data_IF_281697927492
#
_entry.id   IF_281697927492
#
_cell.length_a   1.000
_cell.length_b   1.000
_cell.length_c   1.000
_cell.angle_alpha   90.00
_cell.angle_beta   90.00
_cell.angle_gamma   90.00
#
_symmetry.space_group_name_H-M   'P 1'
#
loop_
_entity.id
_entity.type
_entity.pdbx_description
1 polymer ?
#
# COMPACT_ATOMS: atom_id res chain seq x y z
N UNK A 1 -10.05 4.11 4.10
CA UNK A 1 -10.79 3.15 4.14
C UNK A 1 -10.46 3.25 6.40
N UNK A 2 -9.47 3.95 6.80
CA UNK A 2 -9.59 4.20 8.17
C UNK A 2 -9.71 5.24 8.84
N UNK A 3 -10.20 4.76 10.17
CA UNK A 3 -11.02 6.32 11.07
C UNK A 3 -10.12 7.26 11.98
N UNK A 4 -8.48 7.51 11.45
CA UNK A 4 -7.20 7.61 12.05
C UNK A 4 -8.03 9.06 12.45
N UNK A 5 -8.66 9.88 11.46
CA UNK A 5 -8.84 11.29 11.78
C UNK A 5 -9.86 11.27 12.83
N UNK A 6 -10.80 10.12 13.11
CA UNK A 6 -11.69 10.51 14.04
C UNK A 6 -11.10 9.93 15.23
N UNK A 7 -9.95 8.86 15.37
CA UNK A 7 -8.80 8.81 16.19
C UNK A 7 -8.33 9.77 16.78
N UNK A 8 -7.84 10.83 15.85
CA UNK A 8 -7.00 12.09 16.09
C UNK A 8 -8.25 12.91 17.31
N UNK A 9 -9.16 12.91 16.63
CA UNK A 9 -10.03 14.14 17.12
C UNK A 9 -10.69 13.38 18.26
N UNK A 10 -10.56 12.16 18.67
CA UNK A 10 -11.21 11.80 20.28
C UNK A 10 -9.62 11.66 20.93
N UNK A 11 -8.61 11.37 20.56
CA UNK A 11 -7.48 11.13 21.60
C UNK A 11 -6.27 12.38 21.71
N UNK A 12 -6.39 13.53 20.75
CA UNK A 12 -5.61 15.18 20.54
C UNK A 12 -4.19 14.63 20.18
N UNK A 13 -4.46 13.37 19.39
CA UNK A 13 -2.51 12.55 19.99
C UNK A 13 -2.22 12.79 17.84
N UNK A 14 -0.90 13.29 17.91
CA UNK A 14 -0.76 13.69 16.46
C UNK A 14 -0.37 12.05 15.52
N UNK A 15 -0.53 10.91 16.21
CA UNK A 15 0.00 9.55 15.97
C UNK A 15 -0.72 9.23 14.89
N UNK A 16 -2.00 9.70 14.75
CA UNK A 16 -2.75 8.71 13.66
C UNK A 16 -2.79 9.62 12.37
N UNK A 17 -2.13 9.45 11.53
CA UNK A 17 -2.03 10.62 10.53
C UNK A 17 -1.14 10.42 9.13
N UNK A 18 -0.91 8.23 9.26
CA UNK A 18 -0.70 7.44 7.57
C UNK A 18 -2.20 7.20 6.86
N UNK A 19 -2.34 7.61 5.75
CA UNK A 19 -3.13 7.14 4.70
C UNK A 19 -2.53 6.24 3.70
N UNK A 20 -3.34 4.88 3.73
CA UNK A 20 -3.39 4.19 2.62
C UNK A 20 -4.75 4.33 1.59
N UNK A 21 -4.26 4.65 0.22
CA UNK A 21 -5.11 4.93 -0.91
C UNK A 21 -5.38 3.47 -1.49
N UNK A 22 -6.11 2.67 -1.86
CA UNK A 22 -6.43 1.72 -2.66
C UNK A 22 -6.72 1.90 -4.40
N UNK A 23 -6.50 0.85 -4.82
CA UNK A 23 -6.55 0.66 -6.34
C UNK A 23 -7.62 0.49 -7.10
N UNK A 24 -8.22 1.70 -7.87
CA UNK A 24 -9.21 1.16 -9.08
C UNK A 24 -8.75 0.49 -10.08
N UNK A 25 -8.55 -0.54 -10.64
CA UNK A 25 -8.22 -1.18 -12.01
C UNK A 25 -9.04 -1.17 -13.11
N UNK A 26 -8.71 0.00 -14.26
CA UNK A 26 -9.28 0.12 -14.99
C UNK A 26 -8.73 -0.50 -16.44
N UNK A 27 -9.28 -1.61 -17.02
CA UNK A 27 -9.09 -1.92 -18.42
C UNK A 27 -9.49 -1.02 -19.66
N UNK A 28 -8.73 -0.14 -19.76
CA UNK A 28 -8.54 0.77 -21.25
C UNK A 28 -7.96 -0.09 -22.31
N UNK A 29 -9.34 -0.81 -23.26
CA UNK A 29 -8.85 -0.65 -24.61
C UNK A 29 -8.48 0.17 -25.66
N UNK A 30 -7.38 -0.28 -26.20
CA UNK A 30 -7.39 1.63 -27.21
C UNK A 30 -7.85 1.27 -28.57
N UNK A 31 -7.93 -0.06 -29.05
CA UNK A 31 -8.45 -0.01 -30.05
C UNK A 31 -10.05 0.11 -30.17
N UNK A 32 -10.86 -0.33 -28.98
CA UNK A 32 -12.05 0.03 -28.85
C UNK A 32 -12.73 0.92 -27.56
N UNK A 33 -12.12 2.36 -27.83
CA UNK A 33 -12.38 3.05 -26.64
C UNK A 33 -14.17 3.02 -25.61
N UNK A 34 -14.22 2.90 -24.18
CA UNK A 34 -14.89 3.28 -24.12
C UNK A 34 -15.85 4.83 -24.16
N UNK A 35 -16.70 4.89 -24.52
CA UNK A 35 -17.79 6.13 -24.65
C UNK A 35 -18.30 6.66 -24.01
N UNK A 36 -19.56 5.27 -22.97
CA UNK A 36 -19.91 5.51 -21.66
C UNK A 36 -20.11 4.55 -21.05
N UNK A 37 -20.83 4.65 -19.52
CA UNK A 37 -21.70 3.89 -18.75
C UNK A 37 -22.50 3.86 -18.17
N UNK A 38 -23.21 3.01 -18.35
CA UNK A 38 -24.68 3.28 -17.27
C UNK A 38 -24.52 2.20 -16.22
N UNK A 39 -24.83 2.55 -15.05
CA UNK A 39 -24.56 1.40 -14.00
C UNK A 39 -26.73 0.98 -14.08
N UNK A 40 -26.47 -0.12 -13.80
CA UNK A 40 -27.97 -0.66 -13.86
C UNK A 40 -28.52 -0.68 -12.27
N UNK A 41 -27.67 -1.67 -11.98
CA UNK A 41 -27.65 -2.11 -10.33
C UNK A 41 -26.00 -2.07 -9.33
N UNK A 42 -26.45 -1.76 -8.54
CA UNK A 42 -25.56 -1.54 -7.32
C UNK A 42 -26.06 -1.78 -6.19
N UNK A 43 -25.17 -2.45 -5.44
CA UNK A 43 -25.28 -3.20 -3.84
C UNK A 43 -23.69 -2.94 -3.42
N UNK A 44 -23.69 -2.42 -1.79
CA UNK A 44 -22.33 -2.13 -1.26
C UNK A 44 -23.13 -2.63 0.31
N UNK A 45 -22.41 -3.32 1.00
CA UNK A 45 -22.25 -3.24 2.17
C UNK A 45 -20.80 -2.30 2.69
N UNK A 46 -20.76 -1.89 4.11
CA UNK A 46 -19.43 -1.93 4.51
C UNK A 46 -19.86 -1.46 6.40
N UNK A 47 -18.64 -2.65 6.67
CA UNK A 47 -18.71 -2.68 8.44
C UNK A 47 -17.11 -2.41 8.66
N UNK A 48 -17.34 -1.56 9.45
CA UNK A 48 -16.18 -1.15 10.42
C UNK A 48 -16.79 -0.91 12.05
N UNK A 49 -15.35 -1.54 12.94
CA UNK A 49 -15.69 -1.71 14.48
C UNK A 49 -15.45 -0.51 14.71
N UNK A 50 -14.82 0.87 14.61
CA UNK A 50 -14.51 2.12 15.03
C UNK A 50 -13.28 1.94 15.04
N UNK A 51 -12.53 3.09 15.95
CA UNK A 51 -11.47 3.21 16.53
C UNK A 51 -11.59 2.63 17.91
N UNK A 52 -10.95 0.81 18.39
CA UNK A 52 -10.92 0.54 19.60
C UNK A 52 -9.44 1.23 20.06
N UNK A 53 -9.48 1.88 21.56
CA UNK A 53 -7.99 1.88 22.22
C UNK A 53 -7.83 0.93 23.63
N UNK A 54 -6.59 0.81 23.66
CA UNK A 54 -6.29 0.25 24.83
C UNK A 54 -5.24 0.74 25.46
N UNK A 55 -4.19 0.80 26.52
CA UNK A 55 -3.33 0.77 26.76
C UNK A 55 -2.45 -0.80 27.41
N UNK A 56 -0.84 -0.61 27.02
CA UNK A 56 -0.78 -2.14 27.67
C UNK A 56 -0.19 -1.96 28.48
N UNK A 57 0.70 -2.98 29.46
CA UNK A 57 1.17 -2.90 30.59
C UNK A 57 2.39 -2.28 30.76
N UNK A 58 2.91 -2.37 29.42
CA UNK A 58 4.21 -0.72 29.43
C UNK A 58 3.99 0.14 28.97
N UNK A 59 2.53 0.85 28.91
CA UNK A 59 2.25 2.01 28.77
C UNK A 59 2.15 2.50 27.33
N UNK A 60 2.06 1.70 26.76
CA UNK A 60 2.13 1.96 25.23
C UNK A 60 0.44 2.20 24.53
N UNK A 61 0.05 3.08 24.02
CA UNK A 61 -1.18 3.17 23.61
C UNK A 61 -1.37 2.52 22.37
N UNK A 62 -2.34 1.41 22.50
CA UNK A 62 -2.69 0.73 21.34
C UNK A 62 -3.82 1.15 20.58
N UNK A 63 -4.02 0.88 19.69
CA UNK A 63 -5.01 1.51 18.30
C UNK A 63 -5.28 0.25 17.80
N UNK A 64 -6.47 -0.63 17.04
CA UNK A 64 -6.87 -1.67 16.61
C UNK A 64 -8.29 -0.88 15.96
N UNK A 65 -8.73 -1.84 14.49
CA UNK A 65 -9.29 -1.06 13.67
C UNK A 65 -9.77 -2.43 12.62
N UNK A 66 -10.89 -2.63 12.43
CA UNK A 66 -11.24 -4.27 11.43
C UNK A 66 -12.63 -3.80 10.96
N UNK A 67 -12.67 -4.04 9.78
CA UNK A 67 -13.51 -3.54 8.74
C UNK A 67 -13.52 -4.65 7.62
N UNK A 68 -15.05 -4.57 7.48
CA UNK A 68 -15.06 -5.36 5.61
C UNK A 68 -15.72 -4.81 4.92
N UNK A 69 -15.93 -5.12 3.81
CA UNK A 69 -17.02 -4.24 2.60
C UNK A 69 -17.23 -5.58 1.48
N UNK A 70 -18.33 -5.37 0.75
CA UNK A 70 -18.92 -5.74 -0.22
C UNK A 70 -19.41 -4.75 -1.46
N UNK A 71 -18.95 -4.92 -2.73
CA UNK A 71 -19.22 -4.06 -3.94
C UNK A 71 -20.26 -5.15 -4.69
N UNK A 72 -20.76 -5.17 -5.45
CA UNK A 72 -21.41 -6.16 -6.03
C UNK A 72 -22.59 -4.49 -7.20
N UNK A 73 -22.04 -4.85 -8.32
CA UNK A 73 -22.65 -3.83 -9.86
C UNK A 73 -23.09 -4.30 -10.87
N UNK A 74 -23.41 -4.29 -11.65
CA UNK A 74 -23.90 -4.47 -12.94
C UNK A 74 -23.82 -3.32 -13.81
N UNK A 75 -23.33 -3.38 -15.13
CA UNK A 75 -23.00 -1.45 -15.95
C UNK A 75 -23.10 -2.43 -17.08
N UNK A 76 -23.90 -1.72 -17.55
CA UNK A 76 -23.70 -1.42 -19.40
C UNK A 76 -22.69 -0.52 -19.89
N UNK A 77 -21.45 -1.16 -20.34
CA UNK A 77 -20.31 -0.39 -21.01
C UNK A 77 -20.85 0.18 -22.62
N UNK A 78 -20.69 1.14 -22.67
CA UNK A 78 -21.04 1.34 -24.48
C UNK A 78 -19.50 2.02 -24.66
N UNK A 79 -19.43 0.91 -26.07
CA UNK A 79 -17.63 1.36 -26.87
C UNK A 79 -17.84 1.85 -28.08
N UNK A 80 -17.10 2.35 -28.88
CA UNK A 80 -17.27 2.75 -30.31
C UNK A 80 -17.56 1.26 -30.87
N UNK A 81 -17.45 0.42 -30.87
CA UNK A 81 -17.79 -0.75 -31.73
C UNK A 81 -18.67 -2.03 -31.19
N UNK A 82 -19.29 -1.24 -30.19
CA UNK A 82 -20.44 -2.30 -29.67
C UNK A 82 -20.49 -2.08 -27.77
N UNK A 83 -21.27 -2.70 -27.54
CA UNK A 83 -22.16 -2.37 -25.74
C UNK A 83 -21.37 -3.89 -25.19
N UNK A 84 -21.27 -4.12 -24.31
CA UNK A 84 -21.19 -5.14 -23.08
C UNK A 84 -21.71 -4.95 -21.54
N UNK A 85 -22.24 -6.07 -21.10
CA UNK A 85 -22.50 -5.92 -19.72
C UNK A 85 -21.76 -6.81 -18.91
N UNK A 86 -21.35 -5.60 -18.18
CA UNK A 86 -20.28 -5.94 -16.71
C UNK A 86 -21.10 -6.20 -16.11
N UNK A 87 -20.93 -7.39 -15.34
CA UNK A 87 -21.03 -7.56 -14.08
C UNK A 87 -19.58 -7.99 -13.10
N UNK A 88 -19.42 -7.06 -11.79
CA UNK A 88 -18.49 -6.96 -10.91
C UNK A 88 -18.79 -7.29 -9.50
N UNK A 89 -17.91 -7.89 -8.64
CA UNK A 89 -18.46 -8.36 -7.23
C UNK A 89 -17.02 -7.95 -6.43
N UNK A 90 -16.75 -7.34 -5.78
CA UNK A 90 -15.75 -7.58 -5.08
C UNK A 90 -16.10 -7.40 -3.57
N UNK A 91 -15.69 -8.19 -2.71
CA UNK A 91 -14.97 -8.06 -1.39
C UNK A 91 -14.11 -8.19 -1.10
N UNK A 92 -13.74 -7.97 0.38
CA UNK A 92 -12.32 -7.05 1.39
C UNK A 92 -12.23 -7.36 2.78
N UNK A 93 -11.69 -7.67 3.35
CA UNK A 93 -11.57 -7.37 4.57
C UNK A 93 -9.87 -6.61 5.23
N UNK A 94 -10.38 -5.82 5.76
CA UNK A 94 -8.89 -5.19 6.17
C UNK A 94 -8.83 -5.05 7.98
N UNK A 95 -7.73 -4.57 8.20
CA UNK A 95 -7.00 -4.85 9.76
C UNK A 95 -5.89 -3.73 9.87
N UNK A 96 -6.24 -3.01 10.96
CA UNK A 96 -5.15 -1.73 11.40
C UNK A 96 -5.08 -2.41 12.52
N UNK A 97 -3.83 -1.76 13.07
CA UNK A 97 -3.06 -2.29 14.41
C UNK A 97 -1.87 -0.68 14.52
N UNK A 98 -2.01 -0.50 15.39
CA UNK A 98 -0.93 0.42 15.99
C UNK A 98 -0.52 0.16 17.38
N UNK A 99 0.76 0.61 17.64
CA UNK A 99 1.06 0.48 18.85
C UNK A 99 2.07 1.48 19.39
N UNK A 100 2.13 2.31 20.24
CA UNK A 100 2.95 3.99 20.35
C UNK A 100 2.84 4.30 21.56
N UNK A 101 4.17 5.66 21.20
CA UNK A 101 4.29 6.36 22.46
C UNK A 101 5.01 7.61 22.55
N UNK A 102 5.43 8.32 23.07
CA UNK A 102 6.18 9.82 22.32
C UNK A 102 7.76 9.12 21.46
N UNK A 103 8.14 8.28 21.64
CA UNK A 103 9.17 7.34 21.15
C UNK A 103 9.51 6.35 20.58
N UNK A 104 8.50 5.31 20.45
CA UNK A 104 8.37 4.61 18.92
C UNK A 104 6.75 4.71 18.95
N UNK A 105 6.21 4.33 17.62
CA UNK A 105 5.04 3.81 16.63
C UNK A 105 5.41 2.68 15.68
N UNK A 106 5.14 1.46 15.98
CA UNK A 106 5.00 0.72 15.40
C UNK A 106 3.17 0.54 14.69
N UNK A 107 2.99 -0.10 13.62
CA UNK A 107 1.87 0.07 12.76
C UNK A 107 1.73 -1.54 11.94
N UNK A 108 0.62 -1.91 11.90
CA UNK A 108 0.59 -3.07 10.36
C UNK A 108 -0.81 -2.39 9.79
N UNK A 109 -0.97 -2.84 8.46
CA UNK A 109 -2.29 -2.43 7.94
C UNK A 109 -2.17 -3.22 6.91
N UNK A 110 -2.97 -4.49 7.09
CA UNK A 110 -2.97 -5.42 5.49
C UNK A 110 -4.69 -5.71 5.57
N UNK A 111 -5.23 -5.66 3.95
CA UNK A 111 -6.14 -6.22 3.28
C UNK A 111 -6.07 -7.21 2.43
N UNK A 112 -7.04 -8.20 2.80
CA UNK A 112 -7.38 -9.23 2.01
C UNK A 112 -8.61 -8.97 1.16
N UNK A 113 -8.21 -9.17 -0.41
CA UNK A 113 -9.96 -8.86 -1.14
C UNK A 113 -9.84 -9.97 -1.97
N UNK A 114 -11.23 -10.00 -2.87
CA UNK A 114 -11.34 -10.56 -4.11
C UNK A 114 -12.02 -9.94 -4.66
N UNK A 115 -11.65 -9.65 -6.01
CA UNK A 115 -13.08 -9.08 -7.27
C UNK A 115 -12.86 -9.84 -8.12
N UNK A 116 -14.10 -10.21 -8.72
CA UNK A 116 -14.20 -11.15 -9.98
C UNK A 116 -15.20 -9.93 -10.81
N UNK A 117 -15.00 -10.28 -12.38
CA UNK A 117 -15.52 -9.65 -13.63
C UNK A 117 -16.17 -10.42 -14.38
N UNK A 118 -17.11 -10.24 -14.47
CA UNK A 118 -18.09 -11.01 -15.63
C UNK A 118 -18.54 -9.98 -16.82
N UNK A 119 -17.71 -10.02 -18.48
CA UNK A 119 -18.27 -9.17 -19.23
C UNK A 119 -19.13 -10.30 -20.34
N UNK A 120 -20.38 -9.72 -20.66
CA UNK A 120 -20.99 -10.51 -21.87
C UNK A 120 -21.55 -9.94 -22.83
N UNK A 121 -21.05 -10.38 -24.04
CA UNK A 121 -21.49 -9.38 -25.31
C UNK A 121 -22.29 -9.81 -25.56
N UNK A 122 -23.09 -8.94 -26.65
CA UNK A 122 -24.17 -9.50 -27.48
C UNK A 122 -23.80 -10.68 -28.28
N UNK A 123 -22.91 -11.12 -28.58
CA UNK A 123 -22.76 -12.52 -29.45
C UNK A 123 -23.26 -13.26 -28.26
N UNK A 124 -23.43 -13.28 -27.13
CA UNK A 124 -23.17 -14.38 -25.82
C UNK A 124 -21.97 -15.18 -25.39
N UNK A 125 -21.25 -14.18 -25.94
CA UNK A 125 -19.59 -14.65 -25.31
C UNK A 125 -19.57 -14.31 -24.26
N UNK A 126 -18.46 -15.00 -23.24
CA UNK A 126 -18.47 -14.62 -22.09
C UNK A 126 -16.87 -14.25 -21.69
N UNK A 127 -16.52 -13.57 -20.98
CA UNK A 127 -15.47 -13.10 -20.61
C UNK A 127 -15.42 -12.78 -19.16
N UNK A 128 -14.15 -13.60 -18.33
CA UNK A 128 -14.12 -13.66 -16.71
C UNK A 128 -12.74 -13.05 -16.59
N UNK A 129 -12.93 -12.19 -15.66
CA UNK A 129 -11.45 -11.90 -14.52
C UNK A 129 -11.75 -12.18 -13.06
N UNK A 130 -10.38 -12.80 -12.50
CA UNK A 130 -10.83 -12.86 -10.87
C UNK A 130 -9.52 -12.66 -10.73
N UNK A 131 -9.33 -11.34 -9.81
CA UNK A 131 -8.37 -11.12 -9.26
C UNK A 131 -8.33 -11.30 -7.28
N UNK A 132 -7.35 -11.91 -7.04
CA UNK A 132 -7.30 -11.60 -5.31
C UNK A 132 -6.05 -11.66 -4.86
N UNK A 133 -5.89 -10.33 -3.98
CA UNK A 133 -4.75 -9.68 -3.16
C UNK A 133 -4.75 -9.92 -1.59
N UNK A 134 -3.77 -9.51 -1.24
CA UNK A 134 -3.39 -9.88 0.01
C UNK A 134 -2.30 -8.71 0.04
N UNK A 135 -2.35 -8.04 0.72
CA UNK A 135 -1.23 -6.27 0.75
C UNK A 135 -1.61 -6.30 2.48
N UNK A 136 0.27 -6.64 2.96
CA UNK A 136 0.14 -6.43 4.34
C UNK A 136 1.57 -5.18 4.11
N UNK A 137 1.22 -4.44 5.10
CA UNK A 137 2.07 -3.10 5.16
C UNK A 137 2.60 -3.15 6.78
N UNK A 138 3.92 -2.97 7.28
CA UNK A 138 4.32 -2.96 8.62
C UNK A 138 5.44 -1.92 8.90
N UNK A 139 5.31 -1.08 9.52
CA UNK A 139 5.57 0.07 9.61
C UNK A 139 6.40 0.50 11.06
N UNK A 140 7.54 0.55 11.40
CA UNK A 140 8.13 0.48 12.98
C UNK A 140 9.31 2.09 12.61
N UNK A 141 8.89 3.15 13.48
CA UNK A 141 9.84 4.48 13.58
C UNK A 141 9.68 4.33 15.08
N UNK A 142 11.14 4.41 15.76
CA UNK A 142 11.72 4.64 16.55
C UNK A 142 12.48 6.07 16.65
N UNK A 143 12.21 7.59 17.48
CA UNK A 143 12.43 8.55 17.80
C UNK A 143 12.38 8.98 18.77
N UNK A 144 13.82 9.80 19.41
CA UNK A 144 14.08 9.86 20.79
C UNK A 144 15.18 11.64 20.79
N UNK A 145 14.45 12.74 21.30
CA UNK A 145 15.48 13.45 22.04
C UNK A 145 16.12 13.13 23.51
N UNK A 146 17.67 13.68 23.16
CA UNK A 146 18.90 13.93 23.76
C UNK A 146 19.00 15.36 24.48
N UNK A 147 18.77 16.03 25.71
CA UNK A 147 18.99 17.14 25.82
C UNK A 147 20.75 17.16 26.16
N UNK A 148 21.40 18.16 25.51
CA UNK A 148 22.87 18.53 25.33
C UNK A 148 23.16 19.08 26.49
N UNK A 149 22.14 19.42 26.94
CA UNK A 149 22.72 20.41 28.30
C UNK A 149 21.57 20.90 29.05
N UNK A 150 21.43 21.69 30.38
CA UNK A 150 20.25 22.01 30.96
C UNK A 150 19.21 22.34 30.31
N UNK A 151 18.11 21.66 30.90
CA UNK A 151 16.91 21.96 30.18
C UNK A 151 15.79 22.73 30.97
N UNK A 152 16.25 23.25 32.05
CA UNK A 152 15.84 24.62 32.80
C UNK A 152 15.97 26.05 31.77
N UNK A 153 16.88 26.20 31.47
CA UNK A 153 17.20 27.28 30.47
C UNK A 153 16.91 27.10 28.96
N UNK A 154 16.63 28.00 28.52
CA UNK A 154 16.31 28.15 26.84
C UNK A 154 16.62 28.81 26.39
N UNK A 155 17.35 29.25 24.80
CA UNK A 155 17.66 28.01 24.49
C UNK A 155 18.99 27.13 24.65
N UNK A 156 18.75 25.91 24.48
CA UNK A 156 19.31 24.55 24.86
C UNK A 156 19.80 23.60 23.53
N UNK A 157 21.21 22.99 23.51
CA UNK A 157 21.31 22.13 22.53
C UNK A 157 20.48 20.72 22.89
N UNK A 158 20.16 19.81 22.08
CA UNK A 158 19.69 18.97 22.00
C UNK A 158 19.69 17.73 20.78
N UNK A 159 20.02 16.67 20.79
CA UNK A 159 20.22 15.86 19.70
C UNK A 159 18.99 14.91 19.71
N UNK A 160 18.59 14.55 18.22
CA UNK A 160 17.85 13.69 17.40
C UNK A 160 17.87 12.99 16.82
N UNK A 161 17.34 11.71 17.54
CA UNK A 161 17.98 10.62 16.31
C UNK A 161 16.55 9.87 15.87
N UNK A 162 15.83 8.95 14.61
CA UNK A 162 15.07 8.36 14.22
C UNK A 162 15.61 7.61 13.55
N UNK A 163 15.42 6.21 13.23
CA UNK A 163 15.00 5.02 13.26
C UNK A 163 13.42 4.84 12.51
N UNK A 164 13.53 4.55 10.95
CA UNK A 164 12.21 4.22 10.12
C UNK A 164 12.15 3.18 9.08
N UNK A 165 11.19 2.18 9.16
CA UNK A 165 10.97 1.21 8.15
C UNK A 165 9.83 1.19 8.01
N UNK A 166 9.42 0.66 6.31
CA UNK A 166 8.30 0.80 6.05
C UNK A 166 8.54 -0.83 5.09
N UNK A 167 8.03 -1.97 5.51
CA UNK A 167 7.87 -3.21 4.45
C UNK A 167 6.53 -3.19 3.98
N UNK A 168 6.09 -3.17 2.51
CA UNK A 168 5.06 -3.76 1.94
C UNK A 168 5.03 -4.81 1.26
N UNK A 169 4.11 -5.59 1.73
CA UNK A 169 4.11 -6.93 0.43
C UNK A 169 2.75 -7.26 -0.19
N UNK A 170 2.91 -7.55 -1.40
CA UNK A 170 1.48 -7.84 -1.97
C UNK A 170 1.73 -9.18 -2.72
N UNK A 171 0.99 -9.92 -2.59
CA UNK A 171 0.54 -11.54 -2.75
C UNK A 171 -0.82 -11.47 -3.64
N UNK A 172 -0.90 -11.37 -5.02
CA UNK A 172 -1.64 -11.35 -5.91
C UNK A 172 -2.06 -12.65 -6.97
N UNK A 173 -3.02 -12.71 -6.81
CA UNK A 173 -3.39 -13.96 -7.94
C UNK A 173 -4.33 -13.48 -8.91
N UNK A 174 -4.07 -13.44 -10.40
CA UNK A 174 -5.34 -12.93 -11.43
C UNK A 174 -5.43 -14.29 -12.06
N UNK A 175 -6.49 -14.49 -12.40
CA UNK A 175 -7.30 -15.37 -13.37
C UNK A 175 -8.46 -15.14 -14.16
N UNK A 176 -8.13 -15.31 -15.69
CA UNK A 176 -8.58 -14.61 -16.82
C UNK A 176 -9.28 -15.22 -17.39
N UNK A 177 -10.35 -15.68 -18.28
CA UNK A 177 -10.73 -16.54 -19.37
C UNK A 177 -11.37 -15.80 -20.47
N UNK A 178 -11.41 -15.92 -21.77
CA UNK A 178 -11.80 -15.32 -22.77
C UNK A 178 -12.34 -17.16 -23.76
N UNK A 179 -13.49 -17.01 -24.38
CA UNK A 179 -13.60 -17.92 -25.04
C UNK A 179 -12.74 -18.64 -26.31
N UNK A 180 -11.34 -17.79 -26.37
CA UNK A 180 -9.87 -18.30 -26.91
C UNK A 180 -8.95 -18.59 -26.25
N UNK A 181 -8.90 -18.00 -24.79
CA UNK A 181 -7.47 -18.26 -24.26
C UNK A 181 -7.96 -18.00 -22.59
N UNK A 182 -7.50 -18.86 -21.99
CA UNK A 182 -7.43 -18.81 -20.53
C UNK A 182 -5.86 -18.75 -19.60
N UNK A 183 -5.85 -17.58 -19.04
CA UNK A 183 -4.11 -17.96 -17.81
C UNK A 183 -5.06 -17.48 -16.57
N UNK A 184 -3.42 -17.85 -16.03
CA UNK A 184 -3.15 -17.17 -14.47
C UNK A 184 -1.43 -16.36 -14.63
N UNK A 185 -1.84 -15.31 -13.75
CA UNK A 185 -0.87 -14.61 -12.99
C UNK A 185 -0.91 -15.17 -11.46
N UNK A 186 0.58 -15.34 -10.89
CA UNK A 186 0.40 -15.38 -9.90
C UNK A 186 1.43 -14.24 -9.61
N UNK A 187 1.39 -13.07 -8.75
CA UNK A 187 2.50 -12.20 -8.32
C UNK A 187 3.07 -11.84 -6.87
N UNK A 188 4.05 -11.59 -6.80
CA UNK A 188 4.57 -11.88 -5.28
C UNK A 188 6.03 -10.26 -5.29
N UNK A 189 4.65 -9.40 -4.85
CA UNK A 189 5.89 -8.21 -4.63
C UNK A 189 6.55 -7.92 -3.11
N UNK A 190 7.40 -7.37 -3.04
CA UNK A 190 7.84 -6.66 -1.50
C UNK A 190 8.87 -5.40 -1.89
N UNK A 191 8.32 -4.47 -1.33
CA UNK A 191 9.04 -3.42 -0.95
C UNK A 191 9.22 -3.25 0.66
N UNK A 192 10.42 -2.90 0.52
CA UNK A 192 11.34 -2.44 1.95
C UNK A 192 12.12 -1.17 2.13
N UNK A 193 11.91 -0.48 2.56
CA UNK A 193 12.25 0.56 2.97
C UNK A 193 12.93 1.19 4.65
N UNK A 194 14.39 1.95 4.12
CA UNK A 194 14.59 1.63 5.80
C UNK A 194 15.31 3.39 5.79
N UNK A 195 14.96 3.95 6.69
CA UNK A 195 15.48 5.65 7.24
C UNK A 195 15.83 5.94 8.35
N UNK A 196 17.16 6.59 8.30
CA UNK A 196 18.41 6.93 9.60
C UNK A 196 18.35 8.08 9.52
N UNK A 197 17.87 9.31 10.35
CA UNK A 197 18.40 10.58 11.05
C UNK A 197 18.96 10.93 11.88
N UNK A 198 19.47 11.76 11.71
CA UNK A 198 20.50 12.49 13.12
C UNK A 198 20.66 14.01 12.88
N UNK A 199 20.01 14.37 13.73
CA UNK A 199 20.23 16.48 13.79
C UNK A 199 20.14 16.52 15.16
N UNK A 200 20.77 17.47 14.87
CA UNK A 200 21.41 18.82 16.07
C UNK A 200 20.11 19.74 16.19
N UNK A 201 19.73 20.25 17.43
CA UNK A 201 18.21 20.71 17.68
C UNK A 201 18.60 21.79 18.61
N UNK A 202 18.28 23.06 18.80
CA UNK A 202 18.20 24.00 19.30
C UNK A 202 16.53 24.19 19.62
N UNK A 203 16.53 23.65 21.14
CA UNK A 203 15.01 23.82 21.73
C UNK A 203 14.70 25.11 22.36
N UNK A 204 13.91 25.62 22.26
CA UNK A 204 13.65 27.36 22.27
C UNK A 204 13.07 27.77 23.12
N UNK A 205 12.10 26.93 23.73
CA UNK A 205 10.85 27.01 24.36
C UNK A 205 10.29 25.65 25.11
N UNK A 206 9.28 25.81 26.03
CA UNK A 206 9.34 24.63 27.01
C UNK A 206 8.07 23.86 26.49
N UNK A 207 7.32 24.69 25.43
CA UNK A 207 6.33 23.59 24.56
C UNK A 207 7.22 22.52 23.16
N UNK A 208 8.61 22.44 23.50
CA UNK A 208 8.80 21.76 22.37
C UNK A 208 9.37 22.48 21.36
N UNK A 209 8.65 23.52 21.20
CA UNK A 209 9.59 24.70 19.59
C UNK A 209 11.22 23.94 19.57
N UNK A 210 11.87 23.91 18.58
CA UNK A 210 13.06 24.04 18.41
C UNK A 210 13.37 24.02 16.71
N UNK A 211 14.48 24.14 16.66
CA UNK A 211 15.46 24.71 15.27
C UNK A 211 16.65 23.53 15.08
N UNK A 212 16.55 23.00 13.27
CA UNK A 212 17.30 22.12 13.26
C UNK A 212 18.32 23.05 12.94
N UNK A 213 19.23 22.76 13.76
CA UNK A 213 20.93 23.82 13.44
C UNK A 213 21.97 22.57 13.17
N UNK A 214 21.58 21.35 12.57
CA UNK A 214 22.98 20.50 11.98
C UNK A 214 22.01 19.49 11.47
N UNK A 215 22.66 18.50 10.45
CA UNK A 215 22.07 17.31 9.94
C UNK A 215 23.87 16.46 10.08
N UNK A 216 23.42 15.78 11.00
CA UNK A 216 24.69 14.92 11.24
C UNK A 216 24.87 13.14 10.43
N UNK A 217 23.52 13.41 9.96
CA UNK A 217 23.25 12.11 9.66
C UNK A 217 21.94 11.90 8.79
N UNK A 218 21.96 11.52 7.24
CA UNK A 218 20.83 11.11 6.51
C UNK A 218 21.15 9.69 5.90
N UNK A 219 20.30 8.58 6.28
CA UNK A 219 20.26 7.48 5.41
C UNK A 219 19.05 7.31 4.68
N UNK A 220 18.95 6.60 3.86
CA UNK A 220 17.40 5.85 3.03
C UNK A 220 18.29 4.53 2.44
N UNK A 221 17.56 3.89 2.55
CA UNK A 221 17.58 2.27 1.68
C UNK A 221 16.28 2.04 0.97
N UNK A 222 15.70 1.71 -0.05
CA UNK A 222 14.33 1.00 -0.13
C UNK A 222 14.66 0.02 -1.66
N UNK A 223 14.65 -0.86 -1.23
CA UNK A 223 14.45 -2.74 -1.74
C UNK A 223 13.24 -3.09 -2.66
N UNK A 224 13.07 -2.73 -4.14
CA UNK A 224 11.90 -3.62 -4.18
C UNK A 224 11.77 -5.25 -5.29
N UNK A 225 11.67 -5.78 -4.91
CA UNK A 225 11.51 -7.25 -5.64
C UNK A 225 10.08 -7.69 -6.00
N UNK A 226 9.95 -7.37 -7.48
CA UNK A 226 8.61 -8.33 -7.68
C UNK A 226 8.85 -9.26 -8.91
N UNK A 227 7.49 -10.33 -8.65
CA UNK A 227 7.94 -11.80 -9.48
C UNK A 227 6.83 -12.00 -9.69
N UNK A 228 6.35 -11.92 -11.25
CA UNK A 228 5.33 -12.61 -11.92
C UNK A 228 5.57 -13.62 -12.40
N UNK A 229 4.38 -14.40 -12.49
CA UNK A 229 4.57 -15.98 -13.37
C UNK A 229 3.41 -16.07 -14.48
N UNK A 230 2.88 -15.47 -15.54
CA UNK A 230 1.89 -16.18 -15.82
C UNK A 230 2.10 -17.22 -17.04
N UNK A 231 0.98 -18.23 -17.00
CA UNK A 231 0.17 -19.43 -17.69
C UNK A 231 -0.83 -19.30 -18.29
N UNK A 232 -0.98 -20.43 -19.35
CA UNK A 232 -1.68 -20.43 -20.29
C UNK A 232 -2.47 -22.00 -19.94
N UNK A 233 -3.53 -21.60 -19.50
CA UNK A 233 -4.25 -23.28 -19.86
C UNK A 233 -5.13 -23.51 -21.53
N UNK A 234 -5.37 -22.39 -21.79
CA UNK A 234 -5.87 -22.48 -22.95
C UNK A 234 -5.26 -21.37 -24.12
N UNK A 235 -5.05 -21.25 -25.48
CA UNK A 235 -4.98 -23.02 -25.98
C UNK A 235 -3.65 -23.27 -25.73
N UNK A 236 -3.90 -24.92 -25.66
CA UNK A 236 -2.75 -25.42 -24.90
C UNK A 236 -1.59 -25.53 -26.05
N UNK A 237 -0.41 -25.57 -25.54
CA UNK A 237 1.02 -25.41 -26.32
C UNK A 237 1.71 -23.99 -26.06
N UNK A 238 0.90 -22.80 -25.70
CA UNK A 238 1.16 -21.42 -25.55
C UNK A 238 2.05 -21.51 -24.31
N UNK A 239 3.36 -20.88 -24.33
CA UNK A 239 4.09 -20.75 -22.96
C UNK A 239 3.96 -19.80 -22.32
N UNK A 240 4.03 -19.87 -20.72
CA UNK A 240 3.99 -18.68 -20.00
C UNK A 240 5.31 -18.40 -20.08
N UNK A 241 5.49 -17.12 -18.92
CA UNK A 241 6.30 -15.86 -18.65
C UNK A 241 6.61 -15.99 -16.80
N UNK A 242 7.43 -15.48 -17.00
CA UNK A 242 7.95 -15.20 -15.85
C UNK A 242 8.73 -13.76 -16.29
N UNK A 243 8.07 -12.75 -15.28
CA UNK A 243 8.08 -11.61 -15.05
C UNK A 243 9.22 -11.10 -13.86
N UNK A 244 10.52 -10.24 -13.69
CA UNK A 244 10.84 -10.02 -12.83
C UNK A 244 11.62 -8.60 -13.02
N UNK A 245 11.39 -8.18 -11.52
CA UNK A 245 12.03 -6.38 -11.20
C UNK A 245 12.42 -6.56 -9.94
N UNK A 246 13.45 -6.38 -10.04
CA UNK A 246 14.76 -6.21 -8.96
C UNK A 246 15.26 -4.91 -8.74
N UNK A 247 15.15 -4.04 -7.71
CA UNK A 247 15.85 -2.31 -7.91
C UNK A 247 15.94 -1.77 -6.18
N UNK A 248 17.49 -1.62 -6.26
CA UNK A 248 17.78 -0.79 -5.16
C UNK A 248 18.04 0.39 -5.40
N UNK A 249 16.81 1.26 -4.58
CA UNK A 249 17.79 3.24 -4.76
C UNK A 249 18.26 3.14 -2.62
N UNK A 250 19.06 4.21 -2.91
CA UNK A 250 20.07 4.88 -1.61
C UNK A 250 19.78 6.20 -1.38
N UNK A 251 19.63 6.74 -0.28
CA UNK A 251 20.16 8.23 -0.24
C UNK A 251 21.52 8.36 1.04
N UNK A 252 22.69 8.12 0.49
CA UNK A 252 23.65 7.53 1.67
C UNK A 252 24.29 8.78 2.54
N UNK A 253 23.59 9.96 2.45
CA UNK A 253 24.37 11.00 3.25
C UNK A 253 23.56 12.34 3.59
N UNK A 254 23.55 12.78 4.07
CA UNK A 254 23.18 14.28 4.83
C UNK A 254 23.03 15.62 3.78
N UNK A 255 24.16 15.37 3.00
CA UNK A 255 24.19 16.67 1.70
C UNK A 255 23.65 16.16 0.75
N UNK A 256 23.09 14.45 0.30
CA UNK A 256 22.68 14.40 -0.82
C UNK A 256 21.04 13.82 -1.04
N UNK A 257 20.00 14.72 -1.19
CA UNK A 257 18.57 14.92 -1.05
C UNK A 257 18.61 13.58 -1.50
N UNK A 258 18.96 14.10 -2.81
CA UNK A 258 18.75 12.88 -4.47
C UNK A 258 19.47 11.65 -4.29
N UNK A 259 18.60 10.74 -3.79
CA UNK A 259 19.28 9.60 -3.68
C UNK A 259 18.95 9.20 -5.25
N UNK A 260 19.67 8.04 -5.83
CA UNK A 260 20.10 6.91 -6.85
C UNK A 260 19.77 5.60 -6.82
N UNK A 261 19.68 5.16 -7.62
CA UNK A 261 19.52 3.73 -7.89
C UNK A 261 21.13 2.80 -7.55
N UNK A 262 20.96 2.55 -7.06
CA UNK A 262 22.44 1.21 -6.77
C UNK A 262 22.10 0.11 -8.10
N UNK A 263 21.25 -0.87 -8.47
CA UNK A 263 20.74 -1.13 -9.14
C UNK A 263 19.34 -1.43 -9.74
N UNK A 264 18.91 -1.67 -11.08
CA UNK A 264 17.94 -2.03 -11.58
C UNK A 264 18.15 -2.93 -12.59
N UNK A 265 17.05 -4.16 -12.31
CA UNK A 265 16.98 -5.41 -13.09
C UNK A 265 16.14 -5.98 -13.62
N UNK A 266 15.48 -5.95 -15.12
CA UNK A 266 14.59 -5.82 -15.58
C UNK A 266 14.94 -7.60 -16.07
N UNK A 267 14.04 -8.32 -15.55
CA UNK A 267 14.12 -10.30 -16.68
C UNK A 267 12.59 -10.55 -16.85
N UNK A 268 12.65 -11.07 -18.63
CA UNK A 268 11.52 -11.62 -19.04
C UNK A 268 11.98 -13.22 -19.36
N UNK A 269 11.64 -14.18 -18.85
CA UNK A 269 11.81 -15.19 -19.43
C UNK A 269 10.75 -16.08 -19.54
N UNK A 270 10.76 -16.52 -20.30
CA UNK A 270 9.58 -18.18 -20.84
C UNK A 270 9.67 -19.26 -20.25
N UNK A 271 8.74 -19.49 -19.86
CA UNK A 271 8.79 -20.69 -18.62
C UNK A 271 7.70 -22.07 -19.47
N UNK A 272 8.02 -22.91 -19.78
CA UNK A 272 7.01 -24.31 -20.07
C UNK A 272 6.69 -24.08 -21.48
N UNK A 273 6.35 -25.23 -21.77
CA UNK A 273 5.73 -25.64 -23.24
C UNK A 273 4.70 -26.62 -23.37
#
# INVERSE_FOLDING_TARGET
MTNLYEAYQLMGLPYFTWTVSGVLMLWVNNSNPLISGKLITAQSSFFDSGPIFSTTPTGLTQYVEYGNYSINYVAVLMYRYGSEMAHTEQSGVFNAFQLFNAVMEYGTLSENFTETAQETLPSGEVFTLSFAGKYPIVFNVTAYITPLGPTTKYPYPAAYVQYATVNLTMMAREEGSTPSMAYKSDIDETLNSYGFMNLSLLIINPYGGAVIIGISGNYARTSKDLVSVVTYSSPVGIPGWLEQFRALAVSPNATDLIGYYQYVILRLMRVGW
#
